data_IF_088249330010
#
_entry.id   IF_088249330010
#
_cell.length_a   1.000
_cell.length_b   1.000
_cell.length_c   1.000
_cell.angle_alpha   90.00
_cell.angle_beta   90.00
_cell.angle_gamma   90.00
#
_symmetry.space_group_name_H-M   'P 1'
#
loop_
_entity.id
_entity.type
_entity.pdbx_description
1 polymer ?
#
# COMPACT_ATOMS: atom_id res chain seq x y z
N UNK A 1 -2.87 8.63 12.06
CA UNK A 1 -3.34 7.77 11.33
C UNK A 1 -1.58 6.33 11.11
N UNK A 2 -1.71 5.25 11.57
CA UNK A 2 -0.85 4.33 11.59
C UNK A 2 -0.35 3.97 9.85
N UNK A 3 0.86 3.79 10.02
CA UNK A 3 1.66 3.35 8.83
C UNK A 3 3.06 3.01 8.88
N UNK A 4 3.26 2.27 7.86
CA UNK A 4 4.42 1.50 7.77
C UNK A 4 5.43 1.73 6.38
N UNK A 5 6.57 2.19 6.89
CA UNK A 5 7.60 2.58 5.37
C UNK A 5 8.45 1.62 5.37
N UNK A 6 8.19 0.94 3.95
CA UNK A 6 8.76 -0.29 3.72
C UNK A 6 9.29 0.13 1.86
N UNK A 7 10.66 -0.49 1.95
CA UNK A 7 11.36 -0.52 0.80
C UNK A 7 11.62 -1.46 0.11
N UNK A 8 11.45 -2.11 -1.01
CA UNK A 8 11.93 -3.13 -2.33
C UNK A 8 12.67 -2.65 -3.63
N UNK A 9 13.81 -3.36 -3.43
CA UNK A 9 14.76 -2.58 -4.36
C UNK A 9 15.08 -1.55 -5.28
N UNK A 10 14.90 -0.70 -4.35
CA UNK A 10 14.96 0.84 -4.26
C UNK A 10 13.15 1.73 -4.85
N UNK A 11 12.76 1.17 -4.40
CA UNK A 11 11.27 1.54 -4.50
C UNK A 11 10.75 1.48 -3.39
N UNK A 12 10.44 2.98 -2.39
CA UNK A 12 9.76 3.19 -1.26
C UNK A 12 8.29 3.72 -1.32
N UNK A 13 7.60 3.10 -0.48
CA UNK A 13 6.26 2.99 -0.09
C UNK A 13 5.72 3.24 1.43
N UNK A 14 4.69 4.44 1.15
CA UNK A 14 4.03 4.58 3.00
C UNK A 14 2.87 3.35 2.87
N UNK A 15 2.99 2.18 3.80
CA UNK A 15 1.85 1.11 3.64
C UNK A 15 1.19 1.95 4.84
N UNK A 16 -0.14 1.63 4.39
CA UNK A 16 -1.83 2.03 5.01
C UNK A 16 -2.43 1.03 5.48
N UNK A 17 -2.34 0.10 6.63
CA UNK A 17 -3.47 -0.73 6.64
C UNK A 17 -5.06 0.06 6.77
N UNK A 18 -6.06 -0.32 5.64
CA UNK A 18 -7.13 0.00 5.38
C UNK A 18 -8.35 -1.63 5.35
N UNK A 19 -7.95 -2.42 5.75
CA UNK A 19 -8.92 -3.53 5.93
C UNK A 19 -10.40 -3.60 6.86
N UNK A 20 -10.52 -2.23 7.86
CA UNK A 20 -11.27 -2.25 8.52
C UNK A 20 -11.92 -0.79 8.58
N UNK A 21 -10.91 -0.25 7.81
CA UNK A 21 -11.08 1.43 7.32
C UNK A 21 -11.34 1.78 5.97
N UNK A 22 -12.09 2.83 5.48
CA UNK A 22 -11.35 3.51 4.21
C UNK A 22 -10.99 4.83 4.56
N UNK A 23 -10.22 5.39 3.46
CA UNK A 23 -9.38 6.62 4.00
C UNK A 23 -9.89 7.84 2.55
N UNK A 24 -10.31 8.65 3.00
CA UNK A 24 -11.14 9.77 1.85
C UNK A 24 -9.62 10.51 1.51
N UNK A 25 -9.98 11.17 -0.23
CA UNK A 25 -9.12 11.42 -0.97
C UNK A 25 -7.73 11.32 -0.84
N UNK A 26 -7.09 10.04 -0.96
CA UNK A 26 -5.40 8.66 -0.80
C UNK A 26 -4.80 9.52 -1.61
N UNK A 27 -5.49 9.97 -3.02
CA UNK A 27 -4.74 10.90 -4.28
C UNK A 27 -4.29 12.51 -3.43
N UNK A 28 -4.98 13.02 -2.43
CA UNK A 28 -4.26 14.37 -1.74
C UNK A 28 -3.37 13.47 -0.75
N UNK A 29 -3.87 12.73 0.05
CA UNK A 29 -3.22 11.83 1.01
C UNK A 29 -1.74 11.42 0.44
N UNK A 30 -1.57 10.77 -0.60
CA UNK A 30 -0.81 10.76 -1.30
C UNK A 30 0.54 11.50 -1.42
N UNK A 31 0.20 12.84 -1.85
CA UNK A 31 1.23 14.15 -1.93
C UNK A 31 1.93 14.45 -0.90
N UNK A 32 0.84 14.83 0.06
CA UNK A 32 1.32 15.06 1.68
C UNK A 32 1.89 14.51 1.99
N UNK A 33 2.07 13.09 1.97
CA UNK A 33 2.69 12.21 2.76
C UNK A 33 4.18 11.65 2.28
N UNK A 34 4.20 11.80 1.00
CA UNK A 34 5.25 11.37 -0.17
C UNK A 34 5.96 12.54 0.13
N UNK A 35 5.86 14.02 0.16
CA UNK A 35 6.99 14.89 0.34
C UNK A 35 7.66 14.79 0.96
N UNK A 36 9.29 14.88 0.78
CA UNK A 36 10.23 14.87 1.35
C UNK A 36 11.08 15.39 2.17
N UNK A 37 10.80 16.24 2.43
CA UNK A 37 10.90 17.69 3.26
C UNK A 37 9.75 18.10 4.25
N UNK A 38 8.69 17.59 4.38
CA UNK A 38 7.42 17.90 4.66
C UNK A 38 6.76 16.84 5.29
N UNK A 39 6.53 15.63 4.69
CA UNK A 39 6.39 14.86 4.96
C UNK A 39 6.96 13.54 5.50
N UNK A 40 6.66 12.24 4.82
CA UNK A 40 7.37 11.08 5.45
C UNK A 40 8.07 10.78 4.58
N UNK A 41 8.04 11.18 3.13
CA UNK A 41 8.76 10.77 1.76
C UNK A 41 8.68 9.45 1.30
N UNK A 42 8.91 9.93 0.20
CA UNK A 42 8.23 8.02 -0.70
C UNK A 42 7.91 8.62 -1.91
N UNK A 43 8.38 7.33 -3.02
CA UNK A 43 7.65 6.90 -4.38
C UNK A 43 6.07 7.09 -4.48
N UNK A 44 5.42 7.07 -3.16
CA UNK A 44 3.83 6.95 -3.20
C UNK A 44 3.60 6.38 -1.92
N UNK A 45 1.68 6.21 -1.98
CA UNK A 45 1.45 5.45 -0.63
C UNK A 45 0.71 4.36 -1.20
N UNK A 46 0.91 3.10 -0.35
CA UNK A 46 0.12 1.96 -0.76
C UNK A 46 -0.66 1.65 0.33
N UNK A 47 -2.56 1.61 -0.10
CA UNK A 47 -3.25 1.09 0.59
C UNK A 47 -3.52 -0.10 0.51
N UNK A 48 -3.67 -1.07 1.90
CA UNK A 48 -3.60 -2.17 1.82
C UNK A 48 -5.62 -2.37 2.38
N UNK A 49 -6.39 -2.89 1.77
CA UNK A 49 -7.10 -3.10 2.10
C UNK A 49 -8.59 -4.28 1.79
N UNK A 50 -9.50 -4.62 1.91
CA UNK A 50 -10.60 -6.00 1.88
C UNK A 50 -10.23 -6.18 0.73
N UNK A 51 -10.52 -7.04 0.19
CA UNK A 51 -10.72 -7.87 -0.42
C UNK A 51 -11.82 -9.32 -1.09
N UNK A 52 -12.88 -9.39 -2.01
CA UNK A 52 -13.53 -10.52 -1.55
C UNK A 52 -13.21 -11.70 -2.33
N UNK A 53 -12.20 -11.78 -3.35
CA UNK A 53 -11.59 -12.55 -4.11
C UNK A 53 -9.68 -12.68 -4.13
N UNK A 54 -9.56 -12.16 -3.41
CA UNK A 54 -8.03 -12.39 -2.60
C UNK A 54 -7.70 -11.92 -1.04
N UNK A 55 -6.66 -12.47 -0.92
CA UNK A 55 -5.71 -11.79 0.54
C UNK A 55 -6.36 -10.52 1.17
N UNK A 56 -5.74 -9.95 0.14
CA UNK A 56 -6.01 -8.55 0.23
C UNK A 56 -6.04 -7.46 -1.07
N UNK A 57 -6.73 -6.32 -0.59
CA UNK A 57 -6.56 -5.78 -2.21
C UNK A 57 -5.86 -4.61 -1.67
N UNK A 58 -4.70 -4.58 -2.94
CA UNK A 58 -3.79 -3.04 -2.80
C UNK A 58 -4.22 -2.04 -3.90
N UNK A 59 -4.12 -0.67 -3.64
CA UNK A 59 -4.50 0.44 -4.24
C UNK A 59 -2.92 1.30 -4.58
N UNK A 60 -2.59 1.66 -5.12
CA UNK A 60 -0.99 2.47 -4.92
C UNK A 60 -1.57 4.00 -5.76
N UNK A 61 -0.58 4.95 -5.25
CA UNK A 61 -0.77 6.05 -5.43
C UNK A 61 0.30 6.78 -5.42
N UNK A 62 0.90 7.30 -6.58
CA UNK A 62 2.42 8.31 -7.12
C UNK A 62 2.25 9.19 -5.73
N UNK A 63 3.50 9.87 -6.18
CA UNK A 63 3.72 11.31 -4.52
C UNK A 63 2.67 12.26 -5.63
N UNK A 64 2.59 11.77 -6.96
CA UNK A 64 1.63 13.18 -7.25
C UNK A 64 0.55 13.43 -7.19
N UNK A 65 -0.29 11.96 -6.74
CA UNK A 65 -1.70 11.54 -6.51
C UNK A 65 -2.17 10.91 -7.48
N UNK A 66 -1.17 10.85 -8.55
CA UNK A 66 -2.19 9.75 -9.64
C UNK A 66 -1.88 8.17 -9.21
N UNK A 67 -3.24 7.50 -9.33
CA UNK A 67 -3.20 6.00 -8.94
C UNK A 67 -2.54 5.39 -10.63
N UNK A 68 -1.73 4.95 -9.55
CA UNK A 68 -0.94 3.94 -10.20
C UNK A 68 -1.07 2.26 -10.24
N UNK A 69 -0.39 1.93 -11.60
CA UNK A 69 -0.89 0.20 -11.58
C UNK A 69 -0.01 -0.51 -11.02
N UNK A 70 -0.38 -1.61 -10.14
CA UNK A 70 0.86 -2.45 -9.60
C UNK A 70 1.66 -2.80 -10.01
N UNK A 71 2.97 -2.21 -9.11
CA UNK A 71 4.11 -2.65 -9.42
C UNK A 71 4.55 -3.47 -8.21
N UNK A 72 5.52 -4.68 -9.18
CA UNK A 72 6.22 -5.76 -8.64
C UNK A 72 6.93 -5.44 -7.07
N UNK A 73 7.52 -4.44 -7.02
CA UNK A 73 8.05 -3.73 -5.94
C UNK A 73 7.46 -3.60 -4.45
N UNK A 74 6.01 -2.86 -5.22
CA UNK A 74 4.99 -2.77 -4.25
C UNK A 74 4.18 -4.01 -3.57
N UNK A 75 4.02 -5.03 -4.30
CA UNK A 75 3.18 -6.22 -3.97
C UNK A 75 4.12 -7.01 -3.00
N UNK A 76 5.49 -7.44 -3.17
CA UNK A 76 6.57 -7.78 -2.20
C UNK A 76 6.35 -7.41 -0.91
N UNK A 77 6.01 -6.04 -0.96
CA UNK A 77 6.26 -5.24 0.59
C UNK A 77 4.86 -5.66 0.99
N UNK A 78 3.46 -5.93 0.17
CA UNK A 78 2.10 -5.77 0.58
C UNK A 78 2.15 -7.39 1.16
N UNK A 79 2.66 -8.66 0.35
CA UNK A 79 2.86 -9.79 0.61
C UNK A 79 3.55 -9.90 1.72
N UNK A 80 4.53 -9.25 2.43
CA UNK A 80 5.14 -9.65 3.56
C UNK A 80 4.81 -8.94 4.70
N UNK A 81 3.86 -7.76 4.53
CA UNK A 81 3.06 -7.11 5.74
C UNK A 81 1.59 -7.79 6.23
N UNK A 82 1.51 -8.58 5.36
CA UNK A 82 0.12 -9.37 5.47
C UNK A 82 0.61 -10.52 6.40
N UNK A 83 1.88 -11.08 6.15
CA UNK A 83 2.89 -12.35 7.16
C UNK A 83 2.42 -12.38 8.06
N UNK A 84 3.72 -10.63 8.61
CA UNK A 84 4.55 -10.17 9.84
C UNK A 84 3.53 -9.49 10.42
N UNK A 85 2.03 -9.30 10.31
CA UNK A 85 0.94 -8.56 10.91
C UNK A 85 0.33 -9.46 11.59
N UNK A 86 0.36 -11.38 10.73
CA UNK A 86 -1.08 -12.28 10.95
C UNK A 86 -2.12 -12.07 10.91
N UNK A 87 -2.06 -11.33 9.68
CA UNK A 87 -3.45 -11.38 8.82
C UNK A 87 -3.79 -12.02 7.59
N UNK A 88 -2.46 -13.31 7.07
CA UNK A 88 -2.55 -14.06 6.76
C UNK A 88 -1.55 -15.19 7.53
N UNK A 89 -1.85 -16.20 7.98
CA UNK A 89 -1.10 -17.56 8.00
C UNK A 89 -0.84 -18.43 7.09
N UNK A 90 -0.54 -18.31 5.70
CA UNK A 90 0.11 -19.19 4.82
C UNK A 90 1.64 -18.49 4.08
N UNK A 91 2.01 -19.86 3.30
CA UNK A 91 3.37 -19.42 2.41
C UNK A 91 2.62 -18.85 1.11
N UNK A 92 1.46 -19.03 0.48
CA UNK A 92 1.19 -18.67 -1.08
C UNK A 92 0.08 -17.51 -0.78
N UNK A 93 0.39 -16.44 -0.53
CA UNK A 93 -0.35 -15.48 -0.56
C UNK A 93 -0.51 -14.76 -1.84
N UNK A 94 -1.83 -14.35 -2.12
CA UNK A 94 -2.60 -13.56 -3.51
C UNK A 94 -2.72 -12.36 -3.29
N UNK A 95 -1.89 -11.39 -3.35
CA UNK A 95 -2.22 -9.73 -3.41
C UNK A 95 -3.10 -9.63 -4.33
N UNK A 96 -4.43 -9.08 -4.46
CA UNK A 96 -5.38 -8.91 -5.46
C UNK A 96 -5.00 -7.57 -6.08
N UNK A 97 -5.46 -7.37 -7.44
CA UNK A 97 -5.56 -5.70 -7.95
C UNK A 97 -6.40 -4.72 -7.47
N UNK A 98 -6.77 -3.64 -8.06
CA UNK A 98 -8.36 -2.68 -8.16
C UNK A 98 -9.48 -3.93 -8.40
N UNK A 99 -10.02 -3.74 -7.72
CA UNK A 99 -11.50 -4.61 -8.01
C UNK A 99 -12.09 -3.48 -8.71
N UNK A 100 -12.72 -3.89 -9.86
CA UNK A 100 -13.58 -3.18 -11.06
C UNK A 100 -15.17 -3.35 -10.00
#
# INVERSE_FOLDING_TARGET
>A
MEFTKMHGCGNDYIYINCLNRELEEPERLAVVLSDRHFGIGGDGIVLIQKSEVADARMRMFNNDGSEGKMCGNAIRCVAKYLYDNDIVDKKEIKPGRKEG
#
